data_IF_724146930835
#
_entry.id   IF_724146930835
#
_cell.length_a   1.000
_cell.length_b   1.000
_cell.length_c   1.000
_cell.angle_alpha   90.00
_cell.angle_beta   90.00
_cell.angle_gamma   90.00
#
_symmetry.space_group_name_H-M   'P 1'
#
loop_
_entity.id
_entity.type
_entity.pdbx_description
1 polymer ?
#
# COMPACT_ATOMS: atom_id res chain seq x y z
N UNK A 1 -63.81 -35.45 34.86
CA UNK A 1 -63.21 -34.42 34.99
C UNK A 1 -62.93 -34.21 36.55
N UNK A 2 -61.26 -35.19 36.29
CA UNK A 2 -60.35 -34.97 35.32
C UNK A 2 -59.87 -33.38 36.01
N UNK A 3 -58.92 -33.62 37.01
CA UNK A 3 -58.02 -32.49 37.23
C UNK A 3 -56.46 -32.92 37.31
N UNK A 4 -56.01 -33.08 36.10
CA UNK A 4 -54.61 -33.45 35.87
C UNK A 4 -53.86 -32.47 36.03
N UNK A 5 -53.10 -32.16 37.32
CA UNK A 5 -52.74 -31.02 38.04
C UNK A 5 -51.48 -31.14 37.64
N UNK A 6 -51.18 -30.65 36.34
CA UNK A 6 -49.66 -30.76 35.36
C UNK A 6 -48.87 -30.01 36.44
N UNK A 7 -47.59 -30.81 37.09
CA UNK A 7 -46.31 -30.75 37.58
C UNK A 7 -45.45 -29.69 36.89
N UNK A 8 -45.39 -28.35 37.05
CA UNK A 8 -44.11 -28.09 36.13
C UNK A 8 -42.93 -28.20 36.92
N UNK A 9 -41.87 -28.58 36.57
CA UNK A 9 -40.39 -28.80 37.20
C UNK A 9 -40.01 -26.92 37.84
N UNK A 10 -39.89 -26.96 39.10
CA UNK A 10 -39.56 -25.88 39.67
C UNK A 10 -37.98 -25.74 39.67
N UNK A 11 -37.16 -25.03 38.32
CA UNK A 11 -36.17 -24.44 38.20
C UNK A 11 -35.69 -23.73 39.38
N UNK A 12 -34.70 -23.88 40.66
CA UNK A 12 -34.42 -23.32 40.96
C UNK A 12 -33.36 -22.42 40.81
N UNK A 13 -33.67 -20.81 41.23
CA UNK A 13 -32.98 -19.61 41.14
C UNK A 13 -31.05 -20.23 40.88
N UNK A 14 -31.02 -20.92 42.03
CA UNK A 14 -29.46 -21.60 42.45
C UNK A 14 -29.12 -22.12 41.40
N UNK A 15 -30.03 -23.36 41.10
CA UNK A 15 -29.71 -24.19 40.01
C UNK A 15 -29.23 -23.77 38.73
N UNK A 16 -30.06 -22.94 38.15
CA UNK A 16 -29.95 -21.88 36.66
C UNK A 16 -28.64 -20.56 36.90
N UNK A 17 -28.11 -20.42 38.28
CA UNK A 17 -27.13 -19.37 37.90
C UNK A 17 -25.74 -20.00 38.01
N UNK A 18 -25.99 -21.88 38.59
CA UNK A 18 -24.57 -22.45 38.25
C UNK A 18 -24.79 -23.49 37.07
N UNK A 19 -25.70 -23.79 36.47
CA UNK A 19 -25.78 -23.31 34.88
C UNK A 19 -24.59 -22.65 33.86
N UNK A 20 -25.58 -21.82 34.07
CA UNK A 20 -24.71 -20.72 33.51
C UNK A 20 -23.38 -19.63 33.65
N UNK A 21 -23.42 -20.37 34.91
CA UNK A 21 -21.44 -20.24 35.29
C UNK A 21 -20.81 -21.04 34.25
N UNK A 22 -21.30 -22.45 34.64
CA UNK A 22 -20.51 -23.35 33.76
C UNK A 22 -20.44 -22.86 31.99
N UNK A 23 -21.54 -22.70 31.64
CA UNK A 23 -21.97 -22.08 30.39
C UNK A 23 -20.89 -21.17 29.60
N UNK A 24 -20.34 -20.14 30.56
CA UNK A 24 -19.99 -18.96 30.42
C UNK A 24 -18.39 -19.24 30.63
N UNK A 25 -18.05 -20.33 31.54
CA UNK A 25 -16.24 -20.76 31.90
C UNK A 25 -16.36 -21.97 30.11
N UNK A 26 -17.33 -22.90 29.65
CA UNK A 26 -17.44 -23.61 28.56
C UNK A 26 -16.93 -22.44 27.41
N UNK A 27 -18.02 -21.98 27.03
CA UNK A 27 -17.86 -20.44 26.33
C UNK A 27 -16.62 -19.93 26.09
N UNK A 28 -15.83 -19.55 27.24
CA UNK A 28 -14.30 -18.63 26.79
C UNK A 28 -13.59 -19.55 26.65
N UNK A 29 -13.26 -20.89 26.93
CA UNK A 29 -12.37 -21.80 26.99
C UNK A 29 -12.09 -22.41 25.25
N UNK A 30 -13.58 -22.46 24.58
CA UNK A 30 -13.56 -22.82 23.61
C UNK A 30 -13.59 -21.37 22.25
N UNK A 31 -14.12 -20.67 22.60
CA UNK A 31 -13.75 -19.25 22.35
C UNK A 31 -11.56 -19.00 22.17
N UNK A 32 -11.13 -19.19 23.10
CA UNK A 32 -9.77 -18.75 23.46
C UNK A 32 -9.05 -19.17 22.33
N UNK A 33 -8.72 -20.47 21.59
CA UNK A 33 -7.47 -20.79 20.29
C UNK A 33 -8.16 -20.04 18.98
N UNK A 34 -9.34 -19.39 19.00
CA UNK A 34 -9.82 -18.65 17.89
C UNK A 34 -9.32 -16.96 17.98
N UNK A 35 -9.89 -16.59 19.39
CA UNK A 35 -10.42 -15.04 19.82
C UNK A 35 -8.83 -14.84 20.17
N UNK A 36 -7.89 -15.29 20.93
CA UNK A 36 -6.79 -14.97 21.78
C UNK A 36 -5.48 -14.78 20.82
N UNK A 37 -5.58 -15.55 19.48
CA UNK A 37 -4.26 -15.28 18.90
C UNK A 37 -4.91 -14.39 17.58
N UNK A 38 -5.92 -14.57 16.92
CA UNK A 38 -6.81 -13.79 16.21
C UNK A 38 -6.53 -11.96 16.59
N UNK A 39 -6.82 -12.23 17.95
CA UNK A 39 -7.11 -10.50 18.31
C UNK A 39 -5.62 -10.12 18.61
N UNK A 40 -4.57 -10.83 19.19
CA UNK A 40 -3.75 -10.27 19.32
C UNK A 40 -2.34 -9.87 18.26
N UNK A 41 -2.66 -10.48 17.13
CA UNK A 41 -2.39 -10.41 15.40
C UNK A 41 -3.03 -8.85 15.29
N UNK A 42 -4.31 -8.99 15.57
CA UNK A 42 -4.64 -7.55 14.92
C UNK A 42 -4.54 -6.51 15.77
N UNK A 43 -4.18 -6.29 17.20
CA UNK A 43 -3.49 -5.72 17.72
C UNK A 43 -1.80 -5.38 17.51
N UNK A 44 -1.46 -6.37 16.61
CA UNK A 44 -0.20 -6.01 16.68
C UNK A 44 0.31 -5.39 15.06
N UNK A 45 -0.89 -5.54 14.21
CA UNK A 45 -1.35 -4.75 12.97
C UNK A 45 -1.89 -3.56 13.09
N UNK A 46 -2.67 -3.36 13.94
CA UNK A 46 -2.92 -1.76 14.21
C UNK A 46 -1.98 -1.27 15.12
N UNK A 47 -1.09 -1.50 15.75
CA UNK A 47 -0.09 -0.50 16.21
C UNK A 47 0.91 -0.33 14.83
N UNK A 48 1.19 -1.43 14.39
CA UNK A 48 2.14 -1.68 12.92
C UNK A 48 1.69 -0.62 11.35
N UNK A 49 0.24 -0.45 11.87
CA UNK A 49 -0.58 -0.03 10.87
C UNK A 49 0.03 0.81 9.70
N UNK A 50 1.55 1.71 10.13
CA UNK A 50 2.05 2.50 9.32
C UNK A 50 3.42 2.15 8.41
N UNK A 51 3.76 0.45 9.25
CA UNK A 51 4.90 -0.03 9.07
C UNK A 51 4.44 -1.15 7.53
N UNK A 52 5.04 -0.16 6.41
CA UNK A 52 4.76 -0.98 4.90
C UNK A 52 5.26 -2.29 4.89
N UNK A 53 6.11 -2.72 5.61
CA UNK A 53 7.49 -3.99 5.25
C UNK A 53 6.57 -4.88 6.29
N UNK A 54 5.82 -4.57 7.75
CA UNK A 54 5.07 -5.68 8.63
C UNK A 54 3.97 -5.76 7.78
N UNK A 55 2.95 -4.72 7.51
CA UNK A 55 2.42 -5.24 5.83
C UNK A 55 2.01 -5.95 4.96
N UNK A 56 3.22 -6.06 4.20
CA UNK A 56 3.41 -6.85 3.64
C UNK A 56 4.22 -8.09 4.10
N UNK A 57 4.64 -8.16 4.81
CA UNK A 57 5.42 -9.52 5.78
C UNK A 57 3.69 -10.30 5.96
N UNK A 58 3.03 -10.02 6.93
CA UNK A 58 1.72 -10.34 7.34
C UNK A 58 0.72 -10.74 5.90
N UNK A 59 0.72 -9.90 4.30
CA UNK A 59 -0.38 -10.59 3.78
C UNK A 59 0.49 -11.53 3.03
N UNK A 60 1.83 -11.10 2.53
CA UNK A 60 2.53 -12.87 2.39
C UNK A 60 2.77 -14.18 3.09
N UNK A 61 2.28 -13.94 4.50
CA UNK A 61 2.34 -15.31 5.30
C UNK A 61 0.81 -15.45 4.68
N UNK A 62 0.12 -15.07 4.26
CA UNK A 62 -1.16 -15.84 3.71
C UNK A 62 -1.06 -16.40 2.95
N UNK A 63 0.32 -16.66 1.54
CA UNK A 63 0.04 -16.60 0.45
C UNK A 63 0.80 -18.39 0.59
N UNK A 64 0.27 -19.13 -0.54
CA UNK A 64 0.30 -21.04 -0.56
C UNK A 64 1.14 -21.20 -1.80
N UNK A 65 1.77 -22.26 -1.29
CA UNK A 65 2.84 -22.51 -2.75
C UNK A 65 2.15 -22.49 -4.05
N UNK A 66 0.61 -22.74 -4.11
CA UNK A 66 0.22 -22.56 -5.25
C UNK A 66 -0.15 -21.06 -5.97
N UNK A 67 0.06 -20.23 -4.97
CA UNK A 67 0.06 -18.59 -5.53
C UNK A 67 1.20 -18.40 -6.01
N UNK A 68 1.96 -18.66 -5.14
CA UNK A 68 3.46 -18.44 -5.90
C UNK A 68 4.00 -19.30 -7.28
N UNK A 69 3.31 -20.64 -7.40
CA UNK A 69 3.45 -21.16 -8.65
C UNK A 69 2.69 -20.68 -9.72
N UNK A 70 1.51 -20.20 -9.38
CA UNK A 70 0.46 -19.57 -10.57
C UNK A 70 1.43 -18.23 -10.98
N UNK A 71 1.76 -17.14 -10.31
CA UNK A 71 2.13 -16.12 -10.62
C UNK A 71 3.53 -16.40 -11.04
N UNK A 72 4.07 -17.38 -10.72
CA UNK A 72 5.60 -17.59 -11.75
C UNK A 72 5.11 -17.86 -13.54
N UNK A 73 3.80 -18.90 -13.39
CA UNK A 73 3.35 -19.43 -14.69
C UNK A 73 2.99 -18.28 -15.02
N UNK A 74 2.27 -17.01 -14.84
CA UNK A 74 2.08 -15.79 -15.66
C UNK A 74 3.34 -14.82 -15.80
N UNK A 75 4.17 -14.91 -14.75
CA UNK A 75 5.15 -14.02 -15.52
C UNK A 75 6.18 -14.55 -16.42
N UNK A 76 6.19 -16.30 -16.94
CA UNK A 76 7.05 -16.38 -17.78
C UNK A 76 6.01 -16.81 -19.15
N UNK A 77 4.55 -16.63 -19.32
CA UNK A 77 3.65 -16.54 -20.08
C UNK A 77 3.61 -14.68 -21.09
N UNK A 78 4.18 -13.83 -20.21
CA UNK A 78 4.25 -12.52 -20.26
C UNK A 78 5.47 -12.60 -20.19
N UNK A 79 6.25 -13.50 -20.95
CA UNK A 79 7.80 -13.05 -21.31
C UNK A 79 8.46 -12.05 -20.40
N UNK A 80 7.97 -12.31 -18.97
CA UNK A 80 8.81 -11.37 -17.79
C UNK A 80 9.71 -12.41 -16.85
N UNK A 81 10.89 -12.60 -17.65
CA UNK A 81 11.68 -12.79 -16.86
C UNK A 81 12.22 -12.79 -15.45
N UNK A 82 12.60 -11.33 -15.60
CA UNK A 82 12.56 -10.70 -14.40
C UNK A 82 11.86 -10.63 -13.32
N UNK A 83 10.58 -10.73 -13.54
CA UNK A 83 9.42 -11.04 -12.82
C UNK A 83 9.41 -12.18 -12.16
N UNK A 84 9.39 -13.57 -12.79
CA UNK A 84 9.43 -14.66 -12.63
C UNK A 84 10.85 -15.07 -11.65
N UNK A 85 11.89 -14.34 -11.62
CA UNK A 85 13.15 -14.38 -11.00
C UNK A 85 12.72 -13.88 -9.09
N UNK A 86 12.30 -12.35 -9.40
CA UNK A 86 11.71 -12.19 -8.35
C UNK A 86 10.62 -13.08 -7.32
N UNK A 87 10.17 -13.42 -7.63
CA UNK A 87 8.90 -14.37 -7.71
C UNK A 87 9.39 -15.74 -6.97
N UNK A 88 10.06 -16.13 -7.46
CA UNK A 88 11.37 -17.11 -7.16
C UNK A 88 12.25 -16.90 -6.23
N UNK A 89 12.63 -16.16 -6.13
CA UNK A 89 13.58 -15.20 -4.99
C UNK A 89 12.42 -14.87 -3.57
N UNK A 90 11.60 -14.69 -3.77
CA UNK A 90 10.66 -14.20 -2.61
C UNK A 90 10.04 -15.71 -2.28
N UNK A 91 9.58 -16.49 -2.96
CA UNK A 91 9.37 -17.86 -2.29
C UNK A 91 10.55 -18.31 -1.72
N UNK A 92 11.50 -19.03 -2.12
CA UNK A 92 12.70 -18.71 -1.64
C UNK A 92 13.06 -18.40 -0.25
N UNK A 93 12.80 -16.93 -0.04
CA UNK A 93 13.27 -16.51 1.00
C UNK A 93 12.27 -16.80 2.26
N UNK A 94 11.11 -17.53 1.93
CA UNK A 94 9.65 -17.65 2.63
C UNK A 94 9.70 -19.33 2.53
N UNK A 95 10.57 -20.34 2.13
CA UNK A 95 10.86 -21.36 2.71
C UNK A 95 10.06 -22.16 1.75
N UNK A 96 9.39 -21.60 0.68
CA UNK A 96 8.05 -21.78 -0.43
C UNK A 96 8.19 -22.97 -0.99
N UNK A 97 8.87 -24.38 -1.03
CA UNK A 97 9.10 -25.15 -2.51
C UNK A 97 8.68 -24.91 -3.53
N UNK A 98 9.01 -24.48 -4.54
CA UNK A 98 9.20 -24.34 -5.92
C UNK A 98 9.69 -25.83 -7.00
N UNK A 99 8.66 -26.17 -7.32
CA UNK A 99 9.25 -27.59 -8.43
C UNK A 99 10.01 -27.50 -9.25
N UNK A 100 11.42 -28.40 -9.26
CA UNK A 100 12.40 -28.70 -10.15
C UNK A 100 11.87 -27.95 -11.65
N UNK A 101 10.92 -28.34 -12.69
CA UNK A 101 10.75 -27.81 -13.81
C UNK A 101 10.31 -26.65 -14.10
N UNK A 102 9.91 -25.75 -13.06
CA UNK A 102 9.41 -24.89 -13.02
C UNK A 102 10.38 -23.98 -12.85
N UNK A 103 11.23 -24.19 -11.58
CA UNK A 103 12.56 -23.28 -11.39
C UNK A 103 13.73 -23.33 -12.51
N UNK A 104 13.98 -24.39 -13.84
CA UNK A 104 14.56 -24.69 -14.53
C UNK A 104 13.94 -23.75 -15.68
N UNK A 105 12.28 -23.47 -15.77
CA UNK A 105 11.91 -22.82 -17.35
C UNK A 105 12.39 -21.41 -16.63
N UNK A 106 12.25 -20.57 -15.72
CA UNK A 106 12.50 -19.62 -15.12
C UNK A 106 14.42 -19.44 -15.04
N UNK A 107 15.12 -20.36 -14.70
CA UNK A 107 16.33 -19.99 -15.34
C UNK A 107 17.00 -19.76 -16.78
N UNK A 108 16.15 -20.49 -17.35
CA UNK A 108 16.21 -20.61 -19.02
C UNK A 108 15.13 -19.08 -19.53
N UNK A 109 14.40 -18.77 -19.00
CA UNK A 109 14.05 -17.33 -19.60
C UNK A 109 15.07 -16.34 -19.17
N UNK A 110 15.57 -16.10 -17.72
CA UNK A 110 16.27 -15.43 -17.06
C UNK A 110 17.89 -15.18 -18.42
N UNK A 111 18.03 -16.34 -18.60
CA UNK A 111 19.50 -16.83 -19.20
C UNK A 111 19.16 -16.20 -20.99
N UNK A 112 18.39 -16.29 -21.07
CA UNK A 112 17.41 -15.56 -22.71
C UNK A 112 17.25 -14.34 -22.64
N UNK A 113 16.78 -13.52 -21.38
CA UNK A 113 17.01 -12.18 -21.15
C UNK A 113 17.94 -11.61 -21.10
N UNK A 114 18.67 -12.17 -20.36
CA UNK A 114 20.56 -11.57 -20.65
C UNK A 114 21.32 -11.66 -21.37
N UNK A 115 20.77 -12.05 -22.63
CA UNK A 115 21.45 -12.24 -23.98
C UNK A 115 21.39 -11.06 -24.64
N UNK A 116 22.57 -10.65 -25.30
CA UNK A 116 22.75 -8.86 -26.24
C UNK A 116 21.76 -9.10 -27.42
N UNK A 117 21.26 -10.28 -27.72
CA UNK A 117 20.29 -10.47 -28.97
C UNK A 117 18.80 -9.55 -28.63
N UNK A 118 18.30 -10.26 -27.31
CA UNK A 118 17.05 -9.85 -26.89
C UNK A 118 17.25 -8.50 -25.97
N UNK A 119 18.23 -8.00 -25.42
CA UNK A 119 18.20 -6.52 -25.06
C UNK A 119 17.74 -5.72 -26.05
N UNK A 120 18.85 -6.45 -27.08
CA UNK A 120 18.72 -5.06 -28.51
C UNK A 120 17.49 -4.95 -29.61
N UNK A 121 16.86 -6.22 -29.20
CA UNK A 121 15.54 -6.27 -29.68
C UNK A 121 14.50 -5.36 -28.89
N UNK A 122 14.50 -5.98 -28.05
CA UNK A 122 13.60 -4.57 -26.54
C UNK A 122 13.57 -3.65 -26.82
N UNK A 123 15.01 -2.86 -26.92
CA UNK A 123 15.67 -1.58 -27.68
C UNK A 123 14.44 -1.36 -28.75
N UNK A 124 14.74 -2.24 -29.57
CA UNK A 124 14.42 -1.89 -31.11
C UNK A 124 13.03 -1.36 -31.25
N UNK A 125 12.17 -2.54 -31.26
CA UNK A 125 10.85 -2.56 -30.69
C UNK A 125 10.30 -1.54 -30.09
N UNK A 126 10.58 -1.27 -28.66
CA UNK A 126 10.13 0.12 -28.17
C UNK A 126 10.61 1.37 -28.60
N UNK A 127 11.61 1.76 -29.00
CA UNK A 127 12.04 2.51 -30.26
C UNK A 127 11.33 2.75 -31.21
N UNK A 128 10.94 1.63 -31.91
CA UNK A 128 10.33 1.48 -33.35
C UNK A 128 8.66 2.19 -33.06
N UNK A 129 7.92 0.95 -32.00
CA UNK A 129 6.26 1.36 -31.68
C UNK A 129 6.26 1.99 -30.96
N UNK A 130 6.82 2.88 -30.53
CA UNK A 130 7.09 4.01 -29.53
C UNK A 130 5.31 3.32 -28.65
N UNK A 131 6.09 2.04 -27.92
CA UNK A 131 4.66 1.71 -27.30
C UNK A 131 4.82 1.71 -26.01
N UNK A 132 4.07 2.73 -25.13
CA UNK A 132 4.17 3.17 -23.70
C UNK A 132 4.79 1.89 -22.38
N UNK A 133 4.15 0.67 -22.47
CA UNK A 133 4.32 -0.58 -21.65
C UNK A 133 5.76 -1.08 -22.01
N UNK A 134 6.38 -1.04 -23.15
CA UNK A 134 7.62 -1.11 -23.40
C UNK A 134 8.90 -0.61 -22.37
N UNK A 135 9.81 -1.31 -21.60
CA UNK A 135 11.31 -0.64 -20.77
C UNK A 135 11.85 0.82 -22.03
N UNK A 136 12.15 0.06 -23.24
CA UNK A 136 12.88 0.78 -23.91
C UNK A 136 12.03 2.39 -24.54
N UNK A 137 10.55 1.89 -24.17
CA UNK A 137 9.64 3.71 -24.79
C UNK A 137 9.64 4.58 -23.56
N UNK A 138 9.74 3.55 -22.05
CA UNK A 138 9.51 4.99 -20.97
C UNK A 138 10.89 5.46 -21.25
N UNK A 139 12.20 4.41 -21.20
CA UNK A 139 13.43 5.44 -21.19
C UNK A 139 13.69 6.39 -22.10
N UNK A 140 12.83 6.17 -23.66
CA UNK A 140 12.83 7.08 -24.46
C UNK A 140 12.66 8.40 -24.16
N UNK A 141 11.29 8.15 -23.48
CA UNK A 141 10.18 9.29 -23.03
C UNK A 141 10.70 10.02 -21.89
N UNK A 142 11.32 9.13 -21.21
CA UNK A 142 12.29 9.60 -20.16
C UNK A 142 13.40 10.77 -20.53
N UNK A 143 14.65 10.18 -21.79
CA UNK A 143 15.69 10.77 -21.67
C UNK A 143 15.12 12.17 -22.65
N UNK A 144 13.92 12.04 -23.24
CA UNK A 144 13.55 13.66 -24.22
C UNK A 144 12.34 14.81 -22.96
N UNK A 145 12.29 13.69 -21.80
CA UNK A 145 11.31 15.12 -21.18
C UNK A 145 12.29 15.13 -19.76
N UNK A 146 13.57 15.00 -19.92
CA UNK A 146 14.32 15.77 -18.87
C UNK A 146 14.86 16.41 -19.11
N UNK A 147 14.42 17.75 -19.82
CA UNK A 147 14.77 18.97 -20.04
C UNK A 147 13.92 19.98 -19.99
N UNK A 148 13.59 20.98 -19.34
CA UNK A 148 12.58 22.12 -19.09
C UNK A 148 11.77 22.33 -20.50
N UNK A 149 11.94 22.19 -21.55
CA UNK A 149 11.54 22.24 -22.65
C UNK A 149 9.88 21.52 -22.85
N UNK A 150 10.14 20.11 -22.29
CA UNK A 150 8.69 19.47 -22.11
C UNK A 150 7.69 19.84 -21.00
N UNK A 151 8.11 20.50 -20.23
CA UNK A 151 7.25 21.07 -19.03
C UNK A 151 6.60 22.55 -19.76
N UNK A 152 8.19 23.34 -20.71
CA UNK A 152 7.24 24.73 -20.83
C UNK A 152 5.97 24.45 -22.36
N UNK A 153 6.32 23.25 -23.34
CA UNK A 153 5.68 22.97 -24.00
C UNK A 153 4.32 22.53 -23.83
N UNK A 154 3.84 21.65 -22.33
CA UNK A 154 2.82 20.92 -22.09
C UNK A 154 2.45 22.66 -21.02
N UNK A 155 3.02 22.95 -20.61
CA UNK A 155 2.48 24.44 -19.82
C UNK A 155 1.73 25.17 -21.22
N UNK A 156 1.93 25.54 -22.10
CA UNK A 156 1.71 26.72 -23.29
C UNK A 156 0.42 25.12 -24.12
N UNK A 157 0.73 24.39 -24.21
CA UNK A 157 -0.71 23.58 -24.55
C UNK A 157 -1.68 23.01 -23.72
N UNK A 158 -1.63 22.48 -22.34
CA UNK A 158 -2.71 22.23 -21.66
C UNK A 158 -3.49 23.56 -20.88
N UNK A 159 -2.36 24.58 -20.81
CA UNK A 159 -2.40 25.53 -19.92
C UNK A 159 -3.10 26.73 -20.89
N UNK A 160 -3.32 26.32 -22.19
CA UNK A 160 -4.03 27.33 -22.92
C UNK A 160 -5.31 26.98 -23.02
N UNK A 161 -5.44 25.43 -23.21
CA UNK A 161 -6.72 24.90 -23.02
C UNK A 161 -7.16 25.17 -21.74
N UNK A 162 -6.98 25.36 -20.89
CA UNK A 162 -7.50 25.50 -19.48
C UNK A 162 -7.84 26.52 -19.06
N UNK A 163 -6.97 27.67 -20.08
CA UNK A 163 -7.73 29.32 -19.96
C UNK A 163 -8.66 29.49 -21.03
N UNK A 164 -8.64 29.14 -22.23
CA UNK A 164 -9.59 28.78 -23.14
C UNK A 164 -11.29 27.87 -22.85
N UNK A 165 -11.04 27.55 -22.06
CA UNK A 165 -12.13 26.44 -21.64
C UNK A 165 -12.45 25.27 -22.46
N UNK A 166 -11.13 24.65 -22.93
CA UNK A 166 -11.28 23.59 -23.84
C UNK A 166 -11.31 22.59 -22.75
N UNK A 167 -10.82 21.16 -23.46
CA UNK A 167 -10.16 19.96 -22.60
C UNK A 167 -8.73 19.75 -22.83
N UNK A 168 -8.17 19.74 -21.73
CA UNK A 168 -7.09 19.42 -21.22
C UNK A 168 -7.04 18.26 -20.13
N UNK A 169 -5.01 18.11 -20.01
CA UNK A 169 -5.21 17.12 -19.44
C UNK A 169 -4.85 17.91 -17.88
N UNK A 170 -5.55 17.60 -16.54
CA UNK A 170 -5.23 18.00 -15.23
C UNK A 170 -3.56 17.29 -14.57
N UNK A 171 -3.99 16.35 -14.90
CA UNK A 171 -2.26 15.88 -14.51
C UNK A 171 -1.25 16.55 -14.94
N UNK A 172 -0.80 16.43 -16.52
CA UNK A 172 0.28 16.71 -16.97
C UNK A 172 0.24 18.28 -17.01
N UNK A 173 -1.15 19.40 -16.91
CA UNK A 173 -0.71 20.59 -17.01
C UNK A 173 -0.08 20.50 -15.46
N UNK A 174 -0.69 19.96 -14.34
CA UNK A 174 -0.23 20.00 -12.67
C UNK A 174 1.33 19.90 -12.44
N UNK A 175 1.57 18.96 -13.17
CA UNK A 175 2.92 17.89 -13.50
C UNK A 175 4.01 18.91 -14.03
N UNK A 176 3.58 19.65 -15.14
CA UNK A 176 4.20 20.20 -15.64
C UNK A 176 4.60 21.94 -15.14
N UNK A 177 3.79 22.31 -14.35
CA UNK A 177 3.63 23.18 -13.51
C UNK A 177 5.05 23.37 -12.57
N UNK A 178 4.33 22.25 -11.50
CA UNK A 178 4.77 21.74 -10.45
C UNK A 178 6.95 21.83 -11.09
N UNK A 179 6.93 21.07 -11.89
CA UNK A 179 8.01 20.68 -12.42
C UNK A 179 9.22 22.18 -13.15
N UNK A 180 8.29 23.07 -13.69
CA UNK A 180 8.68 24.75 -13.92
C UNK A 180 8.73 25.42 -12.66
N UNK A 181 8.16 25.14 -11.91
CA UNK A 181 7.85 26.17 -10.70
C UNK A 181 9.01 25.52 -9.44
N UNK A 182 9.55 24.22 -9.37
CA UNK A 182 10.23 23.76 -8.51
C UNK A 182 11.93 23.93 -8.66
N UNK A 183 12.07 24.05 -9.88
CA UNK A 183 13.52 23.90 -9.95
C UNK A 183 14.36 24.89 -10.15
N UNK A 184 14.67 24.95 -8.31
CA UNK A 184 15.55 25.68 -7.99
C UNK A 184 15.09 26.38 -6.25
N UNK A 185 14.47 25.96 -5.31
CA UNK A 185 14.23 26.02 -4.20
C UNK A 185 14.51 25.04 -3.33
N UNK A 186 14.22 24.19 -3.56
CA UNK A 186 14.04 22.69 -2.93
C UNK A 186 15.35 21.53 -3.51
N UNK A 187 16.25 22.08 -4.09
CA UNK A 187 17.19 21.32 -4.83
C UNK A 187 18.59 21.13 -4.18
N UNK A 188 18.94 21.65 -3.48
CA UNK A 188 20.20 22.12 -2.19
C UNK A 188 20.44 20.70 -1.97
N UNK A 189 19.95 19.87 -1.87
CA UNK A 189 20.42 18.68 -1.23
C UNK A 189 20.62 17.70 -1.97
N UNK A 190 22.06 17.89 -1.80
CA UNK A 190 23.50 16.79 -2.96
C UNK A 190 22.49 15.40 -3.37
N UNK A 191 22.14 15.39 -4.57
CA UNK A 191 22.17 14.30 -4.68
C UNK A 191 20.32 13.73 -4.82
N UNK A 192 19.35 14.43 -4.22
CA UNK A 192 17.84 14.48 -4.50
C UNK A 192 17.29 15.02 -5.53
N UNK A 193 17.95 15.83 -6.74
CA UNK A 193 17.86 16.32 -8.08
C UNK A 193 17.50 15.89 -8.96
N UNK A 194 18.61 14.75 -9.40
CA UNK A 194 18.47 13.72 -10.37
C UNK A 194 17.37 12.67 -10.62
N UNK A 195 17.24 12.32 -9.07
CA UNK A 195 16.09 11.35 -8.16
C UNK A 195 14.93 12.06 -8.54
N UNK A 196 14.29 12.94 -8.16
CA UNK A 196 13.47 14.09 -8.45
C UNK A 196 12.80 14.10 -10.01
N UNK A 197 14.18 14.39 -10.71
CA UNK A 197 13.81 14.52 -12.37
C UNK A 197 13.52 13.22 -12.97
N UNK A 198 14.29 12.34 -12.62
CA UNK A 198 14.00 10.83 -13.22
C UNK A 198 12.25 10.48 -12.78
N UNK A 199 11.91 10.72 -11.62
CA UNK A 199 10.34 10.43 -10.89
C UNK A 199 9.27 11.54 -11.71
N UNK A 200 9.89 12.75 -11.67
CA UNK A 200 8.65 13.55 -12.58
C UNK A 200 8.63 13.82 -13.87
N UNK A 201 9.64 13.08 -14.12
CA UNK A 201 9.59 12.79 -16.03
C UNK A 201 8.82 10.86 -16.09
N UNK A 202 9.13 10.08 -15.46
CA UNK A 202 8.58 8.82 -15.33
C UNK A 202 7.28 9.07 -15.19
N UNK A 203 6.71 10.16 -14.23
CA UNK A 203 5.45 10.41 -14.08
C UNK A 203 4.23 10.73 -14.80
N UNK A 204 5.31 11.97 -15.76
CA UNK A 204 4.54 12.37 -17.07
C UNK A 204 4.59 11.32 -18.16
N UNK A 205 5.75 10.42 -18.31
CA UNK A 205 5.33 9.55 -19.53
C UNK A 205 4.57 8.39 -18.96
N UNK A 206 4.42 7.91 -17.75
CA UNK A 206 2.96 7.06 -17.14
C UNK A 206 1.79 7.92 -17.16
N UNK A 207 1.81 8.95 -16.83
CA UNK A 207 0.39 9.94 -17.32
C UNK A 207 -0.29 9.59 -18.47
N UNK A 208 0.58 10.34 -19.39
CA UNK A 208 0.53 9.84 -20.97
C UNK A 208 0.04 8.49 -21.72
N UNK A 209 0.81 7.75 -21.42
CA UNK A 209 0.51 6.39 -21.29
C UNK A 209 -0.67 5.73 -20.70
N UNK A 210 -0.98 6.26 -19.58
CA UNK A 210 -2.65 5.53 -18.72
C UNK A 210 -1.54 4.61 -18.11
N UNK A 211 -0.76 4.67 -18.18
CA UNK A 211 -0.07 3.33 -17.04
C UNK A 211 -0.24 4.10 -15.42
N UNK A 212 -0.94 4.70 -15.08
CA UNK A 212 -1.08 5.05 -13.23
C UNK A 212 -2.46 4.71 -13.21
N UNK A 213 -2.58 4.01 -12.42
CA UNK A 213 -3.98 3.64 -12.06
C UNK A 213 -5.29 5.06 -11.20
N UNK A 214 -5.94 5.06 -11.63
CA UNK A 214 -7.06 5.65 -11.22
C UNK A 214 -7.15 6.21 -10.01
N UNK A 215 -7.20 5.36 -9.64
CA UNK A 215 -6.74 6.18 -7.89
C UNK A 215 -6.28 7.03 -7.82
N UNK A 216 -5.00 6.75 -7.94
CA UNK A 216 -3.33 7.47 -8.01
C UNK A 216 -3.49 8.85 -8.84
N UNK A 217 -4.27 8.56 -9.93
CA UNK A 217 -4.11 9.83 -11.36
C UNK A 217 -5.69 10.87 -10.51
N UNK A 218 -6.46 10.36 -9.85
CA UNK A 218 -7.45 11.64 -9.38
C UNK A 218 -6.97 12.02 -8.21
N UNK A 219 -5.99 11.01 -7.27
CA UNK A 219 -5.49 11.98 -5.99
C UNK A 219 -4.26 12.87 -6.91
N UNK A 220 -3.54 12.89 -7.75
CA UNK A 220 -2.44 13.91 -8.07
C UNK A 220 -3.53 14.79 -8.87
N UNK A 221 -4.77 14.60 -9.55
CA UNK A 221 -5.26 16.21 -10.42
C UNK A 221 -5.95 16.92 -9.47
N UNK A 222 -6.23 16.11 -7.92
CA UNK A 222 -6.75 16.97 -6.50
C UNK A 222 -5.64 17.65 -6.20
N UNK A 223 -4.78 17.00 -6.28
CA UNK A 223 -3.57 17.96 -5.56
C UNK A 223 -3.03 18.92 -6.33
N UNK A 224 -3.10 18.92 -7.98
CA UNK A 224 -2.59 19.58 -9.03
C UNK A 224 -3.39 21.10 -9.19
N UNK A 225 -4.87 20.33 -8.88
CA UNK A 225 -6.11 21.68 -9.35
C UNK A 225 -6.09 22.64 -7.66
N UNK A 226 -5.53 22.11 -6.95
CA UNK A 226 -5.33 23.74 -5.85
C UNK A 226 -3.99 24.19 -5.82
N UNK A 227 -3.23 23.34 -6.50
CA UNK A 227 -1.76 23.88 -6.93
C UNK A 227 -1.87 24.97 -8.24
N UNK A 228 -2.55 24.88 -9.06
CA UNK A 228 -2.59 26.11 -10.46
C UNK A 228 -4.05 27.00 -10.53
N UNK A 229 -2.96 28.11 -9.77
CA UNK A 229 -3.40 29.62 -9.83
C UNK A 229 -3.84 30.08 -11.42
N UNK A 230 -5.06 30.01 -11.95
CA UNK A 230 -5.74 30.66 -13.63
C UNK A 230 -5.01 31.59 -13.81
N UNK A 231 -5.21 32.51 -12.72
CA UNK A 231 -4.12 34.16 -12.93
C UNK A 231 -3.27 33.89 -13.28
N UNK A 232 -1.78 33.40 -12.21
CA UNK A 232 -0.87 33.04 -12.44
C UNK A 232 -0.41 32.55 -13.94
N UNK A 233 -0.95 31.86 -14.19
CA UNK A 233 -0.89 30.98 -15.21
C UNK A 233 -1.01 31.80 -16.25
N UNK A 234 -2.17 32.47 -16.22
CA UNK A 234 -2.58 33.56 -17.83
C UNK A 234 -1.40 34.33 -17.85
N UNK A 235 -0.60 34.83 -17.15
CA UNK A 235 -0.01 35.69 -16.76
C UNK A 235 1.91 35.13 -17.00
N UNK A 236 1.82 33.93 -16.91
CA UNK A 236 2.92 32.64 -17.25
C UNK A 236 3.15 32.54 -18.70
N UNK A 237 2.14 32.53 -19.47
CA UNK A 237 1.82 31.62 -20.56
C UNK A 237 2.24 32.63 -22.41
N UNK A 238 1.85 33.76 -21.68
CA UNK A 238 2.19 34.40 -22.61
C UNK A 238 4.23 34.87 -22.98
N UNK A 239 4.94 34.64 -21.14
CA UNK A 239 6.36 34.68 -21.10
C UNK A 239 6.88 33.40 -21.77
N UNK A 240 5.84 32.25 -21.64
CA UNK A 240 6.46 30.89 -21.98
C UNK A 240 6.41 31.29 -23.38
N UNK A 241 5.61 31.61 -24.18
CA UNK A 241 5.29 31.76 -25.89
C UNK A 241 6.61 32.75 -26.18
N UNK A 242 6.83 33.62 -25.54
CA UNK A 242 8.07 34.66 -25.63
C UNK A 242 9.41 34.00 -25.79
N UNK A 243 9.46 32.86 -24.58
CA UNK A 243 10.77 32.03 -24.67
C UNK A 243 11.10 32.90 -23.46
N UNK A 244 10.86 33.36 -22.30
CA UNK A 244 10.93 33.90 -21.01
C UNK A 244 11.10 33.21 -20.09
N UNK A 245 11.51 31.86 -19.89
CA UNK A 245 11.19 30.54 -18.78
C UNK A 245 11.71 31.23 -17.58
N UNK A 246 12.46 32.15 -17.32
CA UNK A 246 13.00 32.32 -16.05
C UNK A 246 11.95 33.59 -15.64
N UNK A 247 11.06 34.28 -16.17
CA UNK A 247 10.07 35.32 -15.61
C UNK A 247 8.62 34.33 -15.56
N UNK A 248 8.17 33.71 -16.42
CA UNK A 248 7.68 33.19 -16.11
C UNK A 248 7.37 32.18 -14.83
N UNK A 249 8.63 31.57 -14.48
CA UNK A 249 8.68 30.68 -13.58
C UNK A 249 8.70 31.08 -12.35
N UNK A 250 8.92 32.46 -12.26
CA UNK A 250 9.09 33.42 -10.97
C UNK A 250 7.27 33.66 -10.44
N UNK A 251 6.43 34.23 -11.89
CA UNK A 251 5.16 34.34 -11.91
C UNK A 251 4.32 33.41 -11.08
N UNK A 252 4.60 32.19 -12.10
CA UNK A 252 4.55 30.97 -11.17
C UNK A 252 4.49 30.67 -9.96
N UNK A 253 6.09 30.47 -9.25
CA UNK A 253 6.61 30.36 -8.36
C UNK A 253 6.13 31.34 -7.00
N UNK A 254 5.60 32.80 -7.30
CA UNK A 254 5.11 33.33 -6.27
C UNK A 254 3.54 33.00 -5.72
N UNK A 255 2.83 32.83 -6.52
CA UNK A 255 1.32 32.48 -6.60
C UNK A 255 1.05 30.81 -6.44
N UNK A 256 1.72 30.24 -5.97
CA UNK A 256 1.57 28.37 -6.22
C UNK A 256 1.12 28.39 -4.45
N UNK A 257 0.11 27.82 -3.90
CA UNK A 257 0.28 27.22 -2.75
C UNK A 257 1.78 25.78 -2.73
N UNK A 258 2.36 25.74 -2.09
CA UNK A 258 4.10 24.99 -2.25
C UNK A 258 3.41 23.32 -1.65
N UNK A 259 2.46 23.58 -0.34
CA UNK A 259 2.23 22.04 0.27
C UNK A 259 1.95 21.16 -0.74
N UNK A 260 0.83 20.99 -1.35
CA UNK A 260 0.68 20.26 -2.53
C UNK A 260 1.91 19.87 -3.50
N UNK A 261 2.51 20.94 -4.05
CA UNK A 261 3.97 20.87 -4.94
C UNK A 261 4.92 20.31 -4.48
N UNK A 262 5.26 19.82 -2.75
CA UNK A 262 5.93 19.34 -1.92
C UNK A 262 5.57 18.36 -2.21
N UNK A 263 4.08 17.25 -1.86
CA UNK A 263 3.59 16.15 -2.06
C UNK A 263 3.95 15.55 -3.47
N UNK A 264 4.08 16.49 -4.08
CA UNK A 264 4.12 15.37 -5.87
C UNK A 264 5.53 15.94 -6.05
N UNK A 265 6.58 16.62 -5.72
CA UNK A 265 7.99 16.31 -5.55
C UNK A 265 8.31 14.73 -4.71
N UNK A 266 7.70 14.99 -3.26
CA UNK A 266 8.53 13.78 -2.65
C UNK A 266 7.67 12.50 -3.51
N UNK A 267 6.64 12.98 -3.65
CA UNK A 267 5.75 11.19 -4.54
C UNK A 267 7.00 11.18 -5.80
N UNK A 268 7.13 11.76 -6.79
CA UNK A 268 8.64 11.87 -7.43
C UNK A 268 9.64 11.16 -7.03
N UNK A 269 10.37 11.79 -6.15
CA UNK A 269 11.71 11.42 -5.42
C UNK A 269 11.63 9.88 -5.14
N UNK A 270 10.14 9.52 -4.84
CA UNK A 270 10.22 8.13 -4.60
C UNK A 270 9.98 6.88 -5.79
N UNK A 271 9.36 7.58 -6.58
CA UNK A 271 9.25 7.07 -7.81
C UNK A 271 10.79 7.05 -8.48
N UNK A 272 11.17 7.61 -8.33
CA UNK A 272 12.60 8.21 -8.87
C UNK A 272 13.62 6.83 -8.45
N UNK A 273 13.16 6.62 -6.81
CA UNK A 273 14.52 5.85 -5.86
C UNK A 273 13.93 4.62 -6.33
N UNK A 274 12.70 4.11 -6.09
CA UNK A 274 12.18 3.19 -7.20
C UNK A 274 12.76 2.55 -8.38
N UNK A 275 12.74 3.43 -9.53
CA UNK A 275 13.67 3.49 -10.90
C UNK A 275 15.03 3.09 -11.04
N UNK A 276 15.73 4.35 -9.75
CA UNK A 276 16.88 4.34 -9.94
C UNK A 276 17.22 2.61 -9.39
N UNK A 277 17.04 2.46 -8.08
CA UNK A 277 17.06 0.68 -7.47
C UNK A 277 16.97 -0.58 -7.94
N UNK A 278 15.59 -0.44 -8.48
CA UNK A 278 15.52 -1.38 -8.56
C UNK A 278 14.51 -1.88 -10.59
N UNK A 279 15.18 -0.80 -10.76
CA UNK A 279 14.53 -0.41 -12.61
C UNK A 279 13.39 -0.19 -13.04
N UNK A 280 13.47 0.74 -14.47
CA UNK A 280 12.21 1.19 -14.83
C UNK A 280 10.47 0.34 -14.58
N UNK A 281 11.18 -1.33 -14.46
CA UNK A 281 9.76 -2.03 -15.15
C UNK A 281 8.86 -2.05 -13.66
N UNK A 282 9.95 -2.00 -12.50
CA UNK A 282 9.49 -1.87 -10.95
C UNK A 282 9.14 -0.32 -10.49
N UNK A 283 9.89 0.02 -11.43
CA UNK A 283 8.85 2.16 -10.92
C UNK A 283 7.47 2.24 -11.69
N UNK A 284 7.30 1.62 -12.58
CA UNK A 284 6.10 1.82 -13.65
C UNK A 284 5.00 0.66 -13.03
N UNK A 285 5.42 -0.15 -12.72
CA UNK A 285 4.18 -1.36 -12.00
C UNK A 285 3.98 -0.46 -10.49
N UNK A 286 4.51 -0.06 -9.75
CA UNK A 286 4.48 0.45 -8.31
C UNK A 286 3.02 1.38 -9.00
N UNK A 287 3.43 2.33 -10.23
CA UNK A 287 2.19 3.26 -10.67
C UNK A 287 1.18 3.10 -10.82
N UNK A 288 1.18 1.63 -11.32
CA UNK A 288 -0.21 0.55 -11.95
C UNK A 288 -0.49 0.27 -10.86
N UNK A 289 -0.20 0.36 -9.90
CA UNK A 289 -0.54 -0.63 -8.19
C UNK A 289 -0.48 0.83 -7.09
N UNK A 290 -0.58 1.52 -6.70
CA UNK A 290 -0.67 2.78 -5.76
C UNK A 290 -1.74 3.15 -5.74
N UNK A 291 -2.63 3.54 -4.50
CA UNK A 291 -3.73 4.05 -4.97
C UNK A 291 -3.68 5.63 -4.35
N UNK A 292 -2.64 6.12 -3.70
CA UNK A 292 -2.62 7.67 -3.51
C UNK A 292 -0.62 7.77 -3.19
N UNK A 293 -0.51 8.85 -3.06
CA UNK A 293 0.77 9.43 -3.45
C UNK A 293 1.70 8.70 -2.14
N UNK A 294 1.28 9.05 -0.29
CA UNK A 294 1.07 8.91 0.58
C UNK A 294 1.76 6.79 -0.10
N UNK A 295 1.65 6.06 -0.70
CA UNK A 295 1.75 4.42 -0.94
C UNK A 295 2.73 4.41 -1.61
N UNK A 296 3.39 5.42 -2.43
CA UNK A 296 4.07 5.96 -3.40
C UNK A 296 5.66 5.84 -2.22
N UNK A 297 5.53 6.70 -0.86
CA UNK A 297 6.57 6.80 -0.18
C UNK A 297 6.79 5.51 0.17
N UNK A 298 5.57 4.92 1.16
CA UNK A 298 5.42 3.23 1.39
C UNK A 298 6.12 2.02 0.69
N UNK A 299 5.70 2.08 -0.93
CA UNK A 299 6.72 1.19 -1.75
C UNK A 299 7.90 1.54 -2.19
N UNK A 300 8.15 2.72 -1.87
CA UNK A 300 9.73 3.37 -2.01
C UNK A 300 10.88 2.37 -0.86
N UNK A 301 9.85 3.00 0.33
CA UNK A 301 10.43 1.98 1.65
C UNK A 301 10.93 0.43 1.33
N UNK A 302 9.56 -0.03 0.75
CA UNK A 302 9.88 -1.52 0.87
C UNK A 302 10.02 -2.05 -0.43
N UNK A 303 10.38 -1.22 -1.41
CA UNK A 303 11.78 -1.43 -2.41
C UNK A 303 13.05 -1.68 -1.43
N UNK A 304 13.81 -0.60 -0.98
CA UNK A 304 14.44 -0.36 -0.24
C UNK A 304 15.13 -1.70 0.95
N UNK A 305 13.94 -2.12 1.36
CA UNK A 305 13.55 -3.30 2.10
C UNK A 305 14.00 -5.13 1.33
N UNK A 306 13.58 -5.07 0.50
CA UNK A 306 13.04 -6.39 -0.42
C UNK A 306 13.89 -6.32 -1.56
N UNK A 307 14.52 -5.34 -2.17
CA UNK A 307 15.57 -5.15 -3.33
C UNK A 307 14.65 -6.20 -4.62
N UNK A 308 15.50 -7.21 -4.79
CA UNK A 308 14.97 -7.64 -6.13
C UNK A 308 13.47 -8.49 -5.94
N UNK A 309 13.05 -9.23 -4.92
CA UNK A 309 11.64 -9.55 -4.91
C UNK A 309 10.52 -8.48 -4.43
N UNK A 310 10.72 -7.14 -4.82
CA UNK A 310 9.69 -5.65 -4.74
C UNK A 310 9.08 -6.17 -5.42
N UNK A 311 9.24 -6.23 -7.11
CA UNK A 311 8.31 -6.50 -7.94
C UNK A 311 7.52 -7.69 -7.55
N UNK A 312 8.20 -9.16 -7.51
CA UNK A 312 7.11 -9.73 -6.74
C UNK A 312 5.90 -9.49 -5.73
N UNK A 313 6.68 -8.61 -4.87
CA UNK A 313 5.41 -8.50 -3.50
C UNK A 313 4.52 -7.19 -4.38
N UNK A 314 4.85 -6.28 -5.64
CA UNK A 314 3.43 -5.90 -6.01
C UNK A 314 3.16 -6.42 -7.07
N UNK A 315 3.38 -7.21 -7.56
CA UNK A 315 2.42 -8.38 -8.34
C UNK A 315 1.37 -9.53 -7.48
N UNK A 316 2.00 -9.56 -6.61
CA UNK A 316 0.93 -10.81 -5.52
C UNK A 316 0.38 -10.14 -4.47
N UNK A 317 0.61 -8.80 -4.40
CA UNK A 317 -0.61 -8.14 -3.01
C UNK A 317 -1.25 -6.97 -3.66
N UNK A 318 -0.61 -6.56 -4.81
CA UNK A 318 -1.63 -5.19 -5.86
C UNK A 318 -1.44 -4.21 -4.56
N UNK A 319 -2.39 -3.11 -4.64
CA UNK A 319 -1.93 -1.79 -3.80
C UNK A 319 -1.83 -2.28 -2.48
N UNK A 320 -2.36 -3.36 -1.63
CA UNK A 320 -2.63 -4.07 -0.49
C UNK A 320 -1.04 -4.62 -0.03
N UNK A 321 -0.15 -4.22 -1.03
CA UNK A 321 0.85 -4.31 -0.36
C UNK A 321 1.43 -3.13 0.49
N UNK A 322 0.85 -2.12 0.65
CA UNK A 322 1.23 -1.03 1.20
C UNK A 322 -0.22 -0.28 2.18
N UNK A 323 -1.55 -0.84 1.58
CA UNK A 323 -2.96 -0.85 2.39
C UNK A 323 -2.82 -1.94 2.96
N UNK A 324 -4.11 -1.56 4.23
CA UNK A 324 -4.44 -2.73 5.30
C UNK A 324 -6.08 -2.22 4.95
N UNK A 325 -6.57 -1.69 4.06
CA UNK A 325 -8.22 -1.29 3.89
C UNK A 325 -8.86 -2.14 4.11
N UNK A 326 -9.08 -3.04 3.59
CA UNK A 326 -10.22 -4.13 3.90
C UNK A 326 -9.61 -4.92 5.83
N UNK A 327 -8.51 -5.11 6.16
CA UNK A 327 -7.74 -5.88 6.94
C UNK A 327 -8.33 -5.22 8.38
N UNK A 328 -8.28 -3.97 7.77
CA UNK A 328 -8.20 -3.02 9.51
C UNK A 328 -9.69 -3.03 10.27
N UNK A 329 -11.22 -3.38 9.09
CA UNK A 329 -11.84 -3.44 9.83
C UNK A 329 -12.62 -4.70 9.90
N UNK A 330 -11.49 -6.56 9.86
CA UNK A 330 -11.46 -7.46 10.32
C UNK A 330 -10.74 -7.62 11.79
N UNK A 331 -9.89 -6.42 11.67
CA UNK A 331 -8.59 -6.18 12.82
C UNK A 331 -9.57 -5.79 13.80
N UNK A 332 -10.20 -4.73 13.37
CA UNK A 332 -11.25 -4.32 14.71
C UNK A 332 -12.23 -4.95 15.10
N UNK A 333 -12.45 -6.11 14.26
CA UNK A 333 -13.38 -6.86 14.55
C UNK A 333 -13.15 -7.76 16.03
N UNK A 334 -11.84 -8.17 15.40
CA UNK A 334 -10.52 -9.24 16.49
C UNK A 334 -10.83 -8.77 17.26
N UNK A 335 -10.08 -7.37 17.68
CA UNK A 335 -9.94 -6.40 18.82
C UNK A 335 -11.04 -6.22 19.69
N UNK A 336 -11.93 -6.04 19.23
CA UNK A 336 -13.30 -6.05 19.86
C UNK A 336 -13.67 -7.30 20.47
N UNK A 337 -13.71 -8.37 19.61
CA UNK A 337 -13.57 -9.71 19.96
C UNK A 337 -12.11 -10.12 21.07
N UNK A 338 -11.64 -9.72 20.97
CA UNK A 338 -10.47 -10.45 22.08
C UNK A 338 -10.88 -9.12 23.47
N UNK A 339 -11.15 -7.92 23.50
CA UNK A 339 -11.49 -6.84 24.49
C UNK A 339 -12.60 -7.19 25.01
N UNK A 340 -13.40 -8.04 24.56
CA UNK A 340 -14.64 -8.58 24.96
C UNK A 340 -14.44 -10.15 25.61
N UNK A 341 -13.94 -10.66 25.06
CA UNK A 341 -13.10 -12.20 25.99
C UNK A 341 -12.48 -11.69 27.00
N UNK A 342 -11.63 -10.51 27.02
CA UNK A 342 -10.88 -10.32 28.22
C UNK A 342 -11.71 -9.96 29.51
N UNK A 343 -12.98 -9.40 29.18
CA UNK A 343 -13.47 -8.28 29.80
C UNK A 343 -14.29 -10.02 30.37
N UNK A 344 -14.78 -10.88 29.64
CA UNK A 344 -15.69 -11.96 30.54
C UNK A 344 -14.75 -12.97 31.50
N UNK A 345 -13.49 -12.85 30.72
CA UNK A 345 -12.52 -13.57 31.27
C UNK A 345 -12.44 -13.37 33.34
N UNK A 346 -12.47 -11.40 32.91
CA UNK A 346 -11.77 -10.93 34.30
C UNK A 346 -13.16 -11.32 35.37
N UNK A 347 -14.64 -10.83 34.69
CA UNK A 347 -15.77 -11.09 35.30
C UNK A 347 -15.76 -13.06 35.50
N UNK A 348 -15.34 -13.62 35.00
CA UNK A 348 -15.91 -15.07 35.65
C UNK A 348 -14.35 -15.30 36.48
N UNK A 349 -12.97 -14.40 36.56
CA UNK A 349 -12.26 -14.79 37.32
C UNK A 349 -12.96 -14.04 38.46
N UNK A 350 -13.38 -13.00 38.71
CA UNK A 350 -13.87 -12.14 39.85
C UNK A 350 -15.26 -12.93 40.20
N UNK A 351 -15.80 -13.27 39.80
CA UNK A 351 -17.06 -14.18 40.21
C UNK A 351 -16.64 -15.57 40.85
N UNK A 352 -15.54 -16.27 40.60
CA UNK A 352 -14.81 -17.30 41.05
C UNK A 352 -14.14 -16.69 42.51
N UNK A 353 -13.54 -15.55 42.29
CA UNK A 353 -12.76 -15.24 43.42
C UNK A 353 -13.92 -15.05 44.79
N UNK A 354 -14.76 -14.11 44.06
CA UNK A 354 -16.24 -13.96 44.95
C UNK A 354 -17.05 -15.47 45.63
N UNK A 355 -16.78 -16.43 45.06
CA UNK A 355 -17.92 -17.64 45.28
C UNK A 355 -16.61 -18.45 46.62
N UNK A 356 -15.30 -18.26 45.85
CA UNK A 356 -14.14 -18.80 46.72
C UNK A 356 -13.97 -17.70 48.49
N UNK A 357 -14.14 -16.85 47.79
CA UNK A 357 -14.41 -16.03 49.56
C UNK A 357 -15.57 -16.64 50.26
N UNK A 358 -16.77 -16.68 49.72
CA UNK A 358 -17.73 -17.03 49.96
C UNK A 358 -17.90 -18.30 50.56
N UNK A 359 -17.41 -19.21 50.01
CA UNK A 359 -17.16 -20.68 50.74
C UNK A 359 -15.73 -21.02 51.71
N UNK A 360 -14.26 -20.33 51.41
CA UNK A 360 -13.53 -20.80 52.18
C UNK A 360 -13.69 -20.16 53.31
N UNK A 361 -13.62 -18.58 53.47
CA UNK A 361 -13.63 -17.70 54.30
C UNK A 361 -14.61 -17.10 55.72
N UNK A 362 -15.62 -17.87 54.85
CA UNK A 362 -17.18 -17.68 55.22
C UNK A 362 -17.25 -18.60 56.84
N UNK A 363 -16.84 -20.24 56.25
CA UNK A 363 -16.76 -21.20 57.41
C UNK A 363 -15.97 -20.76 58.77
N UNK A 364 -14.68 -20.60 57.61
CA UNK A 364 -13.44 -20.42 58.54
C UNK A 364 -13.59 -19.33 60.08
N UNK A 365 -14.49 -18.00 59.20
CA UNK A 365 -14.87 -17.04 60.22
C UNK A 365 -15.77 -17.04 61.28
N UNK A 366 -16.35 -18.39 60.93
CA UNK A 366 -17.59 -18.67 61.96
C UNK A 366 -17.45 -20.38 63.02
N UNK A 367 -16.15 -21.26 62.79
CA UNK A 367 -15.73 -21.87 63.42
C UNK A 367 -14.14 -20.79 64.45
N UNK A 368 -13.67 -19.71 63.83
CA UNK A 368 -12.98 -18.83 64.64
C UNK A 368 -13.70 -18.26 66.56
N UNK A 369 -14.65 -17.85 65.33
CA UNK A 369 -15.71 -16.21 66.49
C UNK A 369 -17.19 -17.20 67.13
N UNK A 370 -17.14 -18.06 66.76
CA UNK A 370 -18.97 -19.07 67.13
C UNK A 370 -18.74 -20.00 67.84
N UNK A 371 -18.07 -19.95 69.27
CA UNK A 371 -19.49 -20.60 70.12
C UNK A 371 -18.67 -20.07 71.42
N UNK A 372 -19.13 -18.79 72.55
CA UNK A 372 -19.11 -18.88 73.65
C UNK A 372 -20.42 -18.61 74.35
N UNK A 373 -20.63 -19.37 75.22
CA UNK A 373 -22.32 -19.73 75.43
C UNK A 373 -23.23 -18.45 75.71
#
# INVERSE_FOLDING_TARGET
>A
MEDIEMQRPAFSRAGAKRAGTVLLAAALIVASPFVVPSGLESVRLIAERNDPVAIADYRLSALTADDYRRAIAEALSDDDAGLAESLMLLAESRGVAISGPLREQVEMAVSREASLTHQLSELYEGAVSGNPDSTAGLIGAIATDLTTVGDVRDIINEGGAYLDGDDYDPLILGLSVAGLAITGAVIATAGSATTAKMGTSALKAAGKAGAIAAPLRRSFIRLTGSAVNGKALGEALPLLKRGNVTAARRTLATSLDTKPLVKLQDAAVDVGTVMRKQGFKAGTEMLKVADTPADLAKMSKLSTRFGKRFRAILFLLGSGAVTLGGYLIAAAGWTVSLALWLVGAAFFGWRLLRLGWRFFLFPLGRALFGRVP
#
